data_IF_009122752600
#
_entry.id   IF_009122752600
#
_cell.length_a   1.000
_cell.length_b   1.000
_cell.length_c   1.000
_cell.angle_alpha   90.00
_cell.angle_beta   90.00
_cell.angle_gamma   90.00
#
_symmetry.space_group_name_H-M   'P 1'
#
loop_
_entity.id
_entity.type
_entity.pdbx_description
1 polymer ?
#
# COMPACT_ATOMS: atom_id res chain seq x y z
N UNK A 1 21.05 -44.69 -43.59
CA UNK A 1 20.66 -44.26 -42.59
C UNK A 1 20.85 -44.17 -41.41
N UNK A 2 21.55 -42.82 -40.86
CA UNK A 2 21.57 -43.38 -39.38
C UNK A 2 22.21 -40.98 -38.96
N UNK A 3 21.14 -40.24 -38.92
CA UNK A 3 20.92 -39.17 -38.35
C UNK A 3 20.57 -39.26 -36.94
N UNK A 4 21.42 -39.76 -35.99
CA UNK A 4 21.44 -39.19 -34.47
C UNK A 4 22.65 -38.88 -34.06
N UNK A 5 23.46 -37.41 -34.25
CA UNK A 5 24.43 -36.76 -34.16
C UNK A 5 24.06 -36.26 -32.46
N UNK A 6 24.57 -36.58 -31.62
CA UNK A 6 24.15 -36.36 -30.12
C UNK A 6 24.61 -34.55 -30.33
N UNK A 7 23.02 -34.28 -30.34
CA UNK A 7 23.25 -32.63 -30.21
C UNK A 7 23.31 -32.28 -28.78
N UNK A 8 24.75 -32.42 -27.63
CA UNK A 8 25.19 -32.36 -26.56
C UNK A 8 25.16 -31.03 -26.48
N UNK A 9 24.81 -29.98 -25.96
CA UNK A 9 25.12 -28.27 -25.25
C UNK A 9 26.20 -28.18 -24.96
N UNK A 10 27.52 -28.04 -25.40
CA UNK A 10 29.01 -27.83 -24.46
C UNK A 10 28.72 -26.82 -23.48
N UNK A 11 29.64 -26.63 -23.08
CA UNK A 11 30.07 -25.31 -22.09
C UNK A 11 30.24 -24.42 -22.62
N UNK A 12 30.51 -24.35 -23.92
CA UNK A 12 31.33 -23.25 -24.38
C UNK A 12 29.82 -22.63 -25.21
N UNK A 13 28.95 -23.47 -25.34
CA UNK A 13 27.25 -22.84 -26.26
C UNK A 13 26.83 -22.28 -24.89
N UNK A 14 26.77 -22.41 -23.64
CA UNK A 14 25.94 -22.25 -22.63
C UNK A 14 26.52 -20.56 -22.02
N UNK A 15 27.78 -20.48 -22.83
CA UNK A 15 28.54 -19.07 -22.38
C UNK A 15 27.80 -18.05 -23.66
N UNK A 16 27.64 -18.59 -24.62
CA UNK A 16 27.02 -17.77 -25.80
C UNK A 16 25.57 -17.57 -25.37
N UNK A 17 24.90 -18.04 -24.60
CA UNK A 17 23.58 -18.17 -24.38
C UNK A 17 23.64 -16.77 -22.84
N UNK A 18 24.63 -16.80 -22.34
CA UNK A 18 24.97 -16.12 -21.51
C UNK A 18 24.99 -14.44 -22.12
N UNK A 19 25.93 -14.55 -22.32
CA UNK A 19 26.22 -13.38 -23.46
C UNK A 19 25.40 -12.74 -24.17
N UNK A 20 24.55 -13.58 -24.31
CA UNK A 20 23.19 -12.86 -25.52
C UNK A 20 21.95 -12.09 -23.93
N UNK A 21 22.40 -13.12 -23.16
CA UNK A 21 21.67 -12.11 -21.75
C UNK A 21 21.78 -10.93 -21.33
N UNK A 22 23.32 -10.60 -21.22
CA UNK A 22 23.93 -9.22 -20.68
C UNK A 22 23.66 -8.51 -21.64
N UNK A 23 23.91 -9.21 -23.09
CA UNK A 23 24.03 -7.94 -24.38
C UNK A 23 22.30 -7.17 -24.27
N UNK A 24 20.51 -8.02 -24.53
CA UNK A 24 19.65 -7.62 -24.27
C UNK A 24 19.49 -7.23 -22.55
N UNK A 25 19.89 -7.82 -21.73
CA UNK A 25 19.68 -7.20 -20.76
C UNK A 25 20.33 -6.34 -19.54
N UNK A 26 21.60 -6.29 -19.81
CA UNK A 26 22.59 -5.19 -18.88
C UNK A 26 22.49 -5.99 -18.07
N UNK A 27 23.24 -4.62 -16.60
CA UNK A 27 23.17 -5.35 -15.38
C UNK A 27 22.80 -4.66 -14.53
N UNK A 28 22.14 -3.66 -14.63
CA UNK A 28 21.28 -2.75 -13.62
C UNK A 28 19.26 -2.61 -14.20
N UNK A 29 19.37 -3.51 -14.98
CA UNK A 29 18.03 -3.85 -15.29
C UNK A 29 16.62 -3.29 -14.42
N UNK A 30 17.28 -3.99 -13.28
CA UNK A 30 15.89 -4.40 -12.41
C UNK A 30 15.51 -3.27 -11.30
N UNK A 31 16.46 -2.03 -11.47
CA UNK A 31 16.25 -0.67 -11.47
C UNK A 31 15.75 -0.09 -12.09
N UNK A 32 15.54 -0.20 -13.39
CA UNK A 32 15.41 0.37 -14.40
C UNK A 32 14.00 0.25 -14.66
N UNK A 33 14.03 -1.19 -14.76
CA UNK A 33 12.77 -2.18 -15.08
C UNK A 33 11.48 -1.34 -13.78
N UNK A 34 12.24 -1.30 -12.64
CA UNK A 34 11.63 -1.14 -11.09
C UNK A 34 11.01 0.52 -11.47
N UNK A 35 12.14 1.53 -11.88
CA UNK A 35 11.37 2.67 -12.06
C UNK A 35 10.16 3.27 -13.18
N UNK A 36 11.04 2.46 -13.69
CA UNK A 36 9.67 2.80 -15.05
C UNK A 36 8.61 2.02 -15.03
N UNK A 37 8.03 0.93 -14.45
CA UNK A 37 6.51 0.28 -13.77
C UNK A 37 6.23 1.20 -13.20
N UNK A 38 7.17 2.02 -11.89
CA UNK A 38 6.57 3.10 -10.67
C UNK A 38 5.81 4.01 -12.13
N UNK A 39 6.53 4.38 -12.59
CA UNK A 39 6.21 5.77 -13.63
C UNK A 39 4.88 5.53 -14.63
N UNK A 40 5.35 4.22 -15.40
CA UNK A 40 4.19 4.45 -16.44
C UNK A 40 2.92 3.68 -15.49
N UNK A 41 2.88 2.77 -14.56
CA UNK A 41 1.54 1.80 -14.27
C UNK A 41 0.84 2.75 -12.66
N UNK A 42 2.09 2.20 -11.69
CA UNK A 42 1.75 2.32 -10.27
C UNK A 42 1.43 4.11 -10.08
N UNK A 43 1.89 4.99 -10.79
CA UNK A 43 1.78 6.38 -10.04
C UNK A 43 0.39 6.47 -10.75
N UNK A 44 -0.13 6.33 -11.84
CA UNK A 44 -1.59 6.60 -12.53
C UNK A 44 -2.60 5.84 -11.75
N UNK A 45 -2.25 4.18 -10.77
CA UNK A 45 -3.09 3.81 -10.09
C UNK A 45 -3.18 4.39 -8.83
N UNK A 46 -2.32 5.12 -8.16
CA UNK A 46 -1.69 5.69 -6.69
C UNK A 46 -3.33 7.25 -6.74
N UNK A 47 -3.01 7.44 -7.97
CA UNK A 47 -4.37 8.68 -8.63
C UNK A 47 -5.63 8.07 -8.55
N UNK A 48 -5.69 6.76 -9.09
CA UNK A 48 -6.61 6.43 -9.46
C UNK A 48 -7.48 5.36 -7.99
N UNK A 49 -6.78 5.17 -7.06
CA UNK A 49 -7.07 4.60 -5.56
C UNK A 49 -7.22 5.86 -4.81
N UNK A 50 -7.04 7.52 -5.08
CA UNK A 50 -7.29 8.29 -4.20
C UNK A 50 -8.72 8.68 -4.25
N UNK A 51 -9.19 9.21 -2.95
CA UNK A 51 -11.06 9.31 -3.18
C UNK A 51 -11.22 11.01 -3.75
N UNK A 52 -12.25 11.10 -3.92
CA UNK A 52 -12.03 12.22 -4.03
C UNK A 52 -12.18 13.08 -3.09
N UNK A 53 -12.12 14.77 -3.02
CA UNK A 53 -11.68 15.28 -2.15
C UNK A 53 -12.79 16.32 -1.82
N UNK A 54 -13.72 16.10 -0.86
CA UNK A 54 -15.14 16.84 -0.71
C UNK A 54 -14.91 17.62 0.20
N UNK A 55 -14.97 18.99 -0.11
CA UNK A 55 -14.89 20.20 1.20
C UNK A 55 -16.71 20.68 1.00
N UNK A 56 -16.94 20.56 2.24
CA UNK A 56 -18.28 21.16 2.88
C UNK A 56 -18.22 21.97 3.34
N UNK A 57 -18.65 23.19 3.12
CA UNK A 57 -18.90 24.64 4.31
C UNK A 57 -19.04 24.18 5.40
N UNK A 58 -18.85 24.59 6.78
CA UNK A 58 -19.19 24.60 8.00
C UNK A 58 -19.99 25.64 8.41
N UNK A 59 -21.09 25.63 8.42
CA UNK A 59 -22.15 27.12 8.86
C UNK A 59 -21.20 27.76 10.34
N UNK A 60 -20.80 28.64 9.70
CA UNK A 60 -19.68 30.05 11.12
C UNK A 60 -21.17 30.40 11.79
N UNK A 61 -21.24 30.47 12.84
CA UNK A 61 -22.64 31.66 13.26
C UNK A 61 -21.83 32.64 13.54
N UNK A 62 -21.79 33.43 12.56
CA UNK A 62 -22.01 34.93 12.70
C UNK A 62 -22.94 35.75 13.41
N UNK A 63 -22.74 36.61 14.73
CA UNK A 63 -24.09 36.66 15.25
C UNK A 63 -24.42 38.26 14.16
N UNK A 64 -25.45 38.72 14.02
CA UNK A 64 -25.50 39.52 13.07
C UNK A 64 -25.95 39.85 11.67
N UNK A 65 -25.11 38.68 11.05
CA UNK A 65 -25.18 38.83 10.03
C UNK A 65 -26.44 37.98 9.00
N UNK A 66 -27.40 38.83 8.54
CA UNK A 66 -28.67 38.04 8.07
C UNK A 66 -27.75 37.12 6.89
N UNK A 67 -27.59 36.13 7.15
CA UNK A 67 -27.01 35.02 6.47
C UNK A 67 -27.85 35.43 4.82
N UNK A 68 -27.28 35.80 4.24
CA UNK A 68 -27.24 36.09 2.75
C UNK A 68 -26.89 35.11 1.79
N UNK A 69 -27.63 33.58 2.14
CA UNK A 69 -27.67 32.44 1.14
C UNK A 69 -26.32 31.78 -0.38
N UNK A 70 -25.22 32.15 0.50
CA UNK A 70 -23.77 31.73 -0.38
C UNK A 70 -22.99 30.91 0.01
N UNK A 71 -23.26 30.18 1.09
CA UNK A 71 -22.54 29.27 1.68
C UNK A 71 -23.03 27.80 1.71
N UNK A 72 -24.24 27.32 0.79
CA UNK A 72 -24.21 26.21 0.21
C UNK A 72 -23.96 25.65 -0.96
N UNK A 73 -22.56 25.79 -0.94
CA UNK A 73 -21.78 24.59 -2.13
C UNK A 73 -20.56 23.74 -1.65
N UNK A 74 -20.89 22.87 -2.02
CA UNK A 74 -19.89 21.39 -2.13
C UNK A 74 -19.26 21.51 -3.08
N UNK A 75 -17.89 21.31 -2.53
CA UNK A 75 -16.61 21.25 -3.78
C UNK A 75 -16.19 20.12 -3.57
N UNK A 76 -16.41 19.13 -5.12
CA UNK A 76 -15.64 17.61 -5.38
C UNK A 76 -14.26 17.99 -6.03
N UNK A 77 -13.49 17.56 -5.53
CA UNK A 77 -12.22 17.76 -6.58
C UNK A 77 -11.85 16.21 -6.89
N UNK A 78 -11.71 16.50 -8.18
CA UNK A 78 -11.21 14.79 -8.57
C UNK A 78 -9.86 15.06 -9.51
N UNK A 79 -9.27 13.78 -9.60
CA UNK A 79 -7.90 13.96 -10.34
C UNK A 79 -7.74 13.18 -11.27
N UNK A 80 -7.53 12.94 -12.81
CA UNK A 80 -7.65 12.70 -13.69
C UNK A 80 -6.07 11.76 -14.30
N UNK A 81 -6.08 12.21 -15.34
CA UNK A 81 -4.91 11.75 -16.39
C UNK A 81 -3.53 12.13 -15.45
N UNK A 82 -2.44 11.72 -15.30
CA UNK A 82 -1.42 11.84 -14.71
C UNK A 82 -0.27 11.99 -16.16
N UNK A 83 0.44 13.20 -16.23
CA UNK A 83 1.33 13.39 -17.74
C UNK A 83 2.51 13.85 -17.30
N UNK A 84 3.52 13.12 -17.53
CA UNK A 84 5.20 13.21 -17.30
C UNK A 84 5.94 13.74 -18.03
N UNK A 85 6.48 15.21 -17.95
CA UNK A 85 7.21 15.43 -19.21
C UNK A 85 8.43 15.72 -19.01
N UNK A 86 9.50 15.89 -20.07
CA UNK A 86 10.76 15.18 -20.21
C UNK A 86 11.54 16.31 -18.65
N UNK A 87 13.02 15.71 -18.43
CA UNK A 87 13.42 16.78 -17.73
C UNK A 87 13.82 18.04 -18.07
N UNK A 88 13.15 19.89 -17.98
CA UNK A 88 13.03 20.66 -18.20
C UNK A 88 14.16 21.03 -17.15
N UNK A 89 14.70 22.18 -16.95
CA UNK A 89 15.18 23.83 -15.62
C UNK A 89 14.48 24.88 -16.63
N UNK A 90 13.76 25.68 -15.31
CA UNK A 90 13.25 27.06 -15.88
C UNK A 90 14.65 27.81 -15.11
N UNK A 91 15.23 28.55 -15.98
CA UNK A 91 16.34 29.74 -15.40
C UNK A 91 16.02 30.76 -15.03
N UNK A 92 16.51 31.31 -14.19
CA UNK A 92 16.30 32.47 -13.21
C UNK A 92 15.25 34.06 -14.80
N UNK A 93 15.63 34.04 -15.64
CA UNK A 93 14.47 34.73 -16.90
C UNK A 93 13.94 34.31 -17.06
N UNK A 94 13.47 32.83 -16.93
CA UNK A 94 11.91 32.31 -16.41
C UNK A 94 11.85 31.19 -18.19
N UNK A 95 12.97 31.20 -18.67
CA UNK A 95 13.06 30.29 -20.12
C UNK A 95 13.01 28.99 -19.66
N UNK A 96 13.10 28.05 -20.10
CA UNK A 96 12.54 26.45 -20.08
C UNK A 96 13.34 25.95 -20.84
N UNK A 97 14.54 25.52 -20.76
CA UNK A 97 15.03 24.32 -21.39
C UNK A 97 15.53 22.61 -20.99
N UNK A 98 15.44 22.21 -21.85
CA UNK A 98 15.99 20.63 -21.39
C UNK A 98 17.33 20.41 -20.53
N UNK A 99 17.15 19.76 -19.87
CA UNK A 99 17.87 19.62 -18.56
C UNK A 99 18.86 18.23 -18.79
N UNK A 100 20.61 18.57 -19.18
CA UNK A 100 21.03 17.13 -19.97
C UNK A 100 21.47 16.62 -17.85
N UNK A 101 21.53 15.48 -17.90
CA UNK A 101 22.33 14.86 -16.53
C UNK A 101 23.61 15.41 -16.18
N UNK A 102 24.59 15.74 -17.11
CA UNK A 102 26.14 16.53 -17.01
C UNK A 102 25.93 17.66 -16.32
N UNK A 103 24.76 18.18 -16.71
CA UNK A 103 24.68 19.86 -16.18
C UNK A 103 24.20 19.69 -15.17
N UNK A 104 23.20 18.67 -14.79
CA UNK A 104 22.55 18.79 -13.18
C UNK A 104 23.59 18.11 -12.44
N UNK A 105 25.23 17.50 -12.82
CA UNK A 105 25.80 17.37 -12.18
C UNK A 105 26.65 18.39 -11.64
N UNK A 106 27.14 19.16 -12.82
CA UNK A 106 27.94 20.48 -12.50
C UNK A 106 27.22 21.28 -11.72
N UNK A 107 25.93 21.77 -11.74
CA UNK A 107 25.45 23.14 -11.33
C UNK A 107 24.83 22.81 -10.09
N UNK A 108 25.26 21.25 -9.35
CA UNK A 108 24.26 21.20 -8.49
C UNK A 108 22.67 21.11 -8.57
N UNK A 109 22.14 20.76 -9.51
CA UNK A 109 20.73 20.64 -9.42
C UNK A 109 19.84 18.93 -9.27
N UNK A 110 18.89 19.17 -9.12
CA UNK A 110 17.82 18.15 -9.70
C UNK A 110 17.73 17.27 -10.47
N UNK A 111 18.08 16.41 -11.64
CA UNK A 111 17.93 16.01 -12.40
C UNK A 111 16.49 15.68 -11.99
N UNK A 112 14.88 16.03 -12.37
CA UNK A 112 14.22 16.06 -12.13
C UNK A 112 13.41 16.49 -13.29
N UNK A 113 11.85 15.56 -13.44
CA UNK A 113 10.73 16.25 -14.74
C UNK A 113 9.67 16.59 -13.97
N UNK A 114 8.78 17.76 -14.72
CA UNK A 114 7.69 18.47 -13.91
C UNK A 114 6.57 16.88 -14.50
N UNK A 115 5.63 17.33 -13.17
CA UNK A 115 4.60 16.45 -13.12
C UNK A 115 3.15 17.14 -12.88
N UNK A 116 2.21 16.97 -14.43
CA UNK A 116 1.10 17.58 -14.51
C UNK A 116 -0.15 16.14 -14.37
N UNK A 117 -1.38 16.88 -13.85
CA UNK A 117 -2.61 16.27 -13.41
C UNK A 117 -3.68 16.94 -13.92
N UNK A 118 -4.81 15.84 -14.57
CA UNK A 118 -6.13 16.92 -14.78
C UNK A 118 -6.77 16.99 -13.73
N UNK A 119 -7.17 18.42 -13.14
CA UNK A 119 -7.77 18.25 -12.34
C UNK A 119 -9.42 18.82 -12.75
N UNK A 120 -10.65 17.99 -12.34
CA UNK A 120 -11.71 18.58 -12.47
C UNK A 120 -12.74 19.04 -10.87
N UNK A 121 -13.02 20.24 -10.90
CA UNK A 121 -13.65 20.73 -9.92
C UNK A 121 -15.19 20.70 -10.05
N UNK A 122 -15.97 19.75 -9.37
CA UNK A 122 -17.40 19.89 -9.39
C UNK A 122 -17.84 20.42 -8.33
N UNK A 123 -19.03 21.39 -8.90
CA UNK A 123 -19.91 21.88 -7.56
C UNK A 123 -20.98 21.64 -7.67
N UNK A 124 -21.68 21.49 -6.23
CA UNK A 124 -23.29 20.95 -6.09
C UNK A 124 -23.48 21.76 -5.27
N UNK A 125 -25.05 22.09 -4.72
CA UNK A 125 -25.76 22.58 -4.46
C UNK A 125 -25.96 21.74 -3.24
N UNK A 126 -25.66 22.36 -1.86
CA UNK A 126 -26.25 21.94 -0.46
C UNK A 126 -27.29 21.93 -0.17
N UNK A 127 -28.12 20.95 -0.17
CA UNK A 127 -29.52 20.19 -0.14
C UNK A 127 -29.36 19.21 0.65
N UNK A 128 -30.93 18.82 0.80
CA UNK A 128 -31.60 17.74 1.75
C UNK A 128 -30.95 15.99 0.94
N UNK A 129 -30.84 16.02 -0.22
CA UNK A 129 -30.59 14.96 -1.36
C UNK A 129 -29.16 14.60 -1.24
N UNK A 130 -28.88 13.42 -1.37
CA UNK A 130 -26.84 12.94 -1.14
C UNK A 130 -26.93 13.19 -2.26
N UNK A 131 -25.37 13.96 -2.25
CA UNK A 131 -24.45 14.34 -3.61
C UNK A 131 -24.57 13.42 -4.34
N UNK A 132 -24.35 12.17 -4.11
CA UNK A 132 -24.41 11.10 -5.31
C UNK A 132 -25.59 10.38 -6.07
N UNK A 133 -26.60 11.46 -5.58
CA UNK A 133 -27.79 11.11 -6.60
C UNK A 133 -28.29 12.55 -6.99
N UNK A 134 -27.25 13.50 -6.96
CA UNK A 134 -27.07 15.15 -7.34
C UNK A 134 -26.45 15.30 -8.80
N UNK A 135 -26.92 16.05 -9.96
CA UNK A 135 -25.92 16.34 -11.17
C UNK A 135 -25.02 17.89 -10.56
N UNK A 136 -23.63 17.96 -11.16
CA UNK A 136 -22.55 18.85 -10.57
C UNK A 136 -23.57 20.22 -11.42
N UNK A 137 -23.97 21.14 -10.34
CA UNK A 137 -24.47 22.46 -11.42
C UNK A 137 -23.24 23.00 -11.85
N UNK A 138 -21.99 23.22 -11.42
CA UNK A 138 -20.85 23.99 -12.63
C UNK A 138 -19.78 22.70 -12.08
N UNK A 139 -19.64 22.24 -13.44
CA UNK A 139 -17.96 21.19 -13.50
C UNK A 139 -16.73 22.15 -14.61
N UNK A 140 -15.45 22.38 -13.52
CA UNK A 140 -14.37 23.23 -14.57
C UNK A 140 -13.69 21.86 -14.74
N UNK A 141 -12.87 21.27 -15.34
CA UNK A 141 -11.82 20.57 -15.64
C UNK A 141 -10.70 21.74 -16.24
N UNK A 142 -9.72 21.75 -15.40
CA UNK A 142 -8.62 22.17 -15.77
C UNK A 142 -7.24 21.14 -16.22
N UNK A 143 -7.15 20.87 -17.52
CA UNK A 143 -6.11 20.26 -18.20
C UNK A 143 -4.00 20.52 -17.85
N UNK A 144 -3.70 19.56 -17.64
CA UNK A 144 -2.72 19.41 -17.18
C UNK A 144 -2.12 20.54 -16.13
N UNK A 145 -2.46 20.26 -15.18
CA UNK A 145 -1.83 21.67 -13.41
C UNK A 145 -0.99 20.96 -13.03
N UNK A 146 0.10 21.72 -13.10
CA UNK A 146 1.42 21.19 -12.46
C UNK A 146 1.45 21.02 -10.73
N UNK A 147 1.79 19.62 -10.49
CA UNK A 147 1.60 19.51 -9.41
C UNK A 147 2.69 19.22 -8.76
N UNK A 148 4.02 18.99 -8.84
CA UNK A 148 5.38 18.83 -8.91
C UNK A 148 6.24 18.55 -9.79
N UNK A 149 7.63 18.11 -9.32
CA UNK A 149 8.40 17.66 -9.94
C UNK A 149 9.16 16.39 -9.71
N UNK A 150 9.34 15.32 -10.13
CA UNK A 150 9.74 14.15 -9.74
C UNK A 150 11.30 13.97 -10.53
N UNK A 151 12.37 13.40 -9.69
CA UNK A 151 13.70 12.75 -9.68
C UNK A 151 13.24 11.99 -11.13
N UNK A 152 14.07 12.04 -11.69
CA UNK A 152 14.26 10.92 -12.99
C UNK A 152 15.58 10.00 -12.79
N UNK A 153 15.05 8.33 -12.87
CA UNK A 153 16.67 7.75 -13.13
C UNK A 153 16.92 8.08 -14.21
N UNK A 154 18.76 7.97 -14.02
CA UNK A 154 19.33 7.85 -15.52
C UNK A 154 19.41 6.35 -16.34
N UNK A 155 19.10 6.60 -17.09
CA UNK A 155 19.19 5.78 -18.32
C UNK A 155 17.51 4.91 -18.56
N UNK A 156 16.42 5.71 -17.35
CA UNK A 156 15.46 5.46 -17.53
C UNK A 156 14.39 5.39 -18.81
N UNK A 157 13.20 4.93 -19.09
CA UNK A 157 12.18 5.56 -20.69
C UNK A 157 12.09 6.45 -20.17
N UNK A 158 11.87 7.39 -19.21
CA UNK A 158 11.90 8.90 -19.07
C UNK A 158 12.72 9.74 -19.25
N UNK A 159 14.48 9.27 -19.16
CA UNK A 159 15.81 9.98 -19.21
C UNK A 159 15.88 10.24 -20.77
N UNK A 160 16.34 11.65 -20.78
CA UNK A 160 16.80 12.59 -21.78
C UNK A 160 18.14 11.52 -22.56
N UNK A 161 18.79 10.73 -22.05
CA UNK A 161 19.85 10.13 -22.32
C UNK A 161 19.50 8.49 -23.15
N UNK A 162 18.15 7.90 -22.95
CA UNK A 162 17.67 7.14 -23.30
C UNK A 162 17.12 6.81 -25.04
N UNK A 163 17.54 5.66 -25.63
CA UNK A 163 17.74 5.50 -26.91
C UNK A 163 19.23 6.64 -27.84
N UNK A 164 20.08 6.96 -27.46
CA UNK A 164 21.06 7.38 -27.94
C UNK A 164 22.00 6.17 -28.36
N UNK A 165 22.95 7.02 -29.20
CA UNK A 165 23.95 6.09 -29.54
C UNK A 165 25.18 6.24 -28.61
N UNK A 166 26.13 5.42 -29.05
CA UNK A 166 27.26 5.80 -28.32
C UNK A 166 27.96 7.17 -28.77
N UNK A 167 28.20 7.38 -29.71
CA UNK A 167 27.79 8.66 -30.51
C UNK A 167 27.58 9.62 -29.99
N UNK A 168 26.24 9.82 -29.61
CA UNK A 168 25.66 11.12 -29.18
C UNK A 168 25.89 10.96 -27.85
N UNK A 169 25.62 10.24 -26.77
CA UNK A 169 26.24 10.22 -25.44
C UNK A 169 27.85 10.80 -25.28
N UNK A 170 28.92 10.60 -26.21
CA UNK A 170 29.39 10.83 -26.08
C UNK A 170 29.70 12.70 -26.54
N UNK A 171 29.30 13.04 -27.25
CA UNK A 171 29.07 14.35 -27.93
C UNK A 171 28.32 15.25 -26.68
N UNK A 172 27.68 14.78 -25.84
CA UNK A 172 26.74 14.64 -24.77
C UNK A 172 27.47 15.10 -23.48
N UNK A 173 28.66 14.37 -23.37
CA UNK A 173 30.21 14.62 -22.44
C UNK A 173 29.04 13.39 -21.36
N UNK A 174 29.02 12.23 -21.86
CA UNK A 174 28.56 11.66 -20.93
C UNK A 174 28.84 10.07 -21.33
N UNK A 175 29.63 8.93 -20.43
CA UNK A 175 30.37 7.88 -20.81
C UNK A 175 29.16 6.80 -21.50
N UNK A 176 29.80 6.20 -22.30
CA UNK A 176 29.17 4.90 -22.73
C UNK A 176 28.73 3.66 -22.16
N UNK A 177 29.59 3.82 -20.93
CA UNK A 177 30.24 2.67 -19.75
C UNK A 177 29.32 2.71 -19.05
N UNK A 178 28.65 3.88 -18.58
CA UNK A 178 27.78 4.35 -17.31
C UNK A 178 26.35 3.26 -17.77
N UNK A 179 26.02 2.76 -16.73
CA UNK A 179 24.85 1.81 -16.90
C UNK A 179 23.56 2.60 -16.54
N UNK A 180 23.53 3.66 -15.66
CA UNK A 180 22.67 4.48 -15.18
C UNK A 180 21.80 3.76 -13.85
N UNK A 181 20.67 3.85 -13.29
CA UNK A 181 20.16 3.57 -12.70
C UNK A 181 19.80 3.84 -11.02
N UNK A 182 20.52 5.22 -11.03
CA UNK A 182 20.87 6.23 -10.17
C UNK A 182 20.32 7.51 -11.04
N UNK A 183 20.26 8.37 -9.24
CA UNK A 183 19.68 9.51 -9.35
C UNK A 183 20.65 10.67 -9.14
N UNK A 184 20.31 11.53 -9.73
CA UNK A 184 21.28 13.17 -9.15
C UNK A 184 20.43 13.74 -8.86
N UNK A 185 20.97 14.21 -7.56
CA UNK A 185 20.15 15.21 -6.63
C UNK A 185 20.88 16.06 -5.73
N UNK A 186 20.50 17.44 -6.52
CA UNK A 186 21.57 18.67 -5.43
C UNK A 186 23.35 18.21 -6.29
N UNK A 187 23.02 18.18 -7.38
CA UNK A 187 24.48 17.47 -7.92
C UNK A 187 25.14 16.02 -7.72
N UNK A 188 24.68 15.68 -6.59
CA UNK A 188 25.22 14.32 -6.28
C UNK A 188 24.52 12.92 -6.52
N UNK A 189 25.21 12.22 -6.71
CA UNK A 189 24.52 10.81 -7.34
C UNK A 189 23.92 9.69 -6.07
N UNK A 190 22.52 9.36 -6.14
CA UNK A 190 22.21 8.49 -5.41
C UNK A 190 21.61 7.45 -6.01
N UNK A 191 21.92 6.43 -5.64
CA UNK A 191 21.48 5.32 -5.65
C UNK A 191 20.33 4.37 -4.17
N UNK A 192 19.55 3.91 -4.61
CA UNK A 192 18.43 3.19 -3.80
C UNK A 192 18.66 1.57 -3.91
N UNK A 193 19.22 1.46 -2.57
CA UNK A 193 19.17 -0.14 -2.01
C UNK A 193 18.71 -0.73 -2.08
N UNK A 194 18.20 -2.59 -2.45
CA UNK A 194 17.09 -2.80 -2.27
C UNK A 194 16.82 -3.08 -0.40
N UNK A 195 15.42 -3.11 -0.08
CA UNK A 195 15.41 -3.64 1.27
C UNK A 195 14.95 -5.20 1.00
N UNK A 196 15.42 -6.01 1.87
CA UNK A 196 14.59 -7.45 1.85
C UNK A 196 13.79 -7.46 3.43
N UNK A 197 12.82 -7.96 3.24
CA UNK A 197 11.52 -8.09 3.92
C UNK A 197 11.08 -9.38 3.74
N UNK A 198 10.20 -10.07 4.76
CA UNK A 198 9.44 -11.09 4.63
C UNK A 198 8.47 -11.10 4.08
N UNK A 199 7.71 -11.50 3.31
CA UNK A 199 6.93 -11.83 1.93
C UNK A 199 5.58 -11.36 2.91
N UNK A 200 4.62 -10.77 2.19
CA UNK A 200 3.14 -10.48 2.76
C UNK A 200 2.51 -11.40 2.60
N UNK A 201 1.09 -11.27 2.75
CA UNK A 201 0.02 -12.18 2.35
C UNK A 201 0.19 -13.63 2.94
N UNK A 202 1.18 -14.01 3.98
CA UNK A 202 1.84 -15.52 4.02
C UNK A 202 1.62 -15.54 5.79
N UNK A 203 1.15 -16.41 6.39
CA UNK A 203 1.00 -16.96 7.57
C UNK A 203 2.46 -17.66 8.08
N UNK A 204 3.26 -17.20 9.11
CA UNK A 204 4.21 -17.40 9.76
C UNK A 204 3.95 -18.07 11.02
N UNK A 205 4.29 -19.31 11.47
CA UNK A 205 4.12 -19.91 12.74
C UNK A 205 5.18 -19.94 13.85
N UNK A 206 5.53 -19.20 14.69
CA UNK A 206 6.42 -19.26 15.65
C UNK A 206 7.00 -19.83 16.81
N UNK A 207 7.45 -20.74 17.10
CA UNK A 207 7.64 -21.32 18.29
C UNK A 207 7.96 -20.54 19.12
N UNK A 208 7.56 -20.11 20.10
CA UNK A 208 8.29 -18.89 20.91
C UNK A 208 8.93 -19.90 22.64
N UNK A 209 10.19 -19.79 23.13
CA UNK A 209 10.73 -19.98 24.60
C UNK A 209 9.81 -20.19 25.60
N UNK A 210 10.14 -21.40 26.56
CA UNK A 210 9.04 -21.28 27.64
C UNK A 210 8.99 -20.41 28.80
N UNK A 211 9.58 -19.47 28.78
CA UNK A 211 9.23 -18.06 29.11
C UNK A 211 8.57 -17.22 28.71
N UNK A 212 8.20 -17.24 27.57
CA UNK A 212 7.41 -16.20 27.37
C UNK A 212 5.69 -16.79 27.84
N UNK A 213 4.94 -15.43 27.66
CA UNK A 213 3.35 -15.83 28.14
C UNK A 213 2.46 -16.47 26.85
N UNK A 214 3.27 -16.63 26.04
CA UNK A 214 2.76 -17.71 24.54
C UNK A 214 3.58 -18.54 24.36
N UNK A 215 3.22 -19.74 23.85
CA UNK A 215 4.01 -20.79 23.34
C UNK A 215 3.50 -20.68 21.59
N UNK A 216 3.04 -20.32 21.30
CA UNK A 216 3.00 -20.03 19.72
C UNK A 216 2.45 -18.48 19.63
N UNK A 217 2.99 -18.00 18.51
CA UNK A 217 2.63 -17.03 17.78
C UNK A 217 2.54 -17.31 16.33
N UNK A 218 1.56 -17.04 15.52
CA UNK A 218 1.44 -16.91 14.04
C UNK A 218 1.86 -15.36 14.15
N UNK A 219 2.21 -14.96 12.98
CA UNK A 219 2.15 -13.36 12.19
C UNK A 219 1.03 -13.52 10.83
N UNK A 220 0.64 -12.67 10.33
CA UNK A 220 0.32 -12.61 8.75
C UNK A 220 0.15 -10.88 8.84
N UNK A 221 0.65 -10.84 7.65
CA UNK A 221 0.94 -9.61 7.45
C UNK A 221 0.27 -9.11 5.56
N UNK A 222 -0.92 -8.91 6.19
CA UNK A 222 -2.12 -8.40 5.10
C UNK A 222 -1.13 -7.18 3.95
N UNK A 223 -1.29 -7.41 2.57
CA UNK A 223 -1.05 -6.10 1.99
C UNK A 223 -1.81 -6.64 0.40
N UNK A 224 -2.68 -5.39 0.79
CA UNK A 224 -3.47 -5.32 -0.90
C UNK A 224 -2.81 -5.14 -2.26
N UNK A 225 -3.10 -5.87 -3.65
CA UNK A 225 -2.21 -5.82 -4.30
C UNK A 225 -2.41 -5.01 -5.40
N UNK A 226 -3.44 -4.19 -4.74
CA UNK A 226 -3.75 -2.25 -5.55
C UNK A 226 -3.90 -1.80 -4.59
N UNK A 227 -3.25 -0.24 -5.11
CA UNK A 227 -3.98 0.56 -3.88
C UNK A 227 -2.69 0.90 -3.05
N UNK A 228 -2.51 2.31 -2.19
CA UNK A 228 -1.74 3.00 -1.32
C UNK A 228 -1.84 2.59 -0.24
N UNK A 229 -2.21 1.62 0.31
CA UNK A 229 -3.19 1.20 1.77
C UNK A 229 -1.54 0.45 2.42
N UNK A 230 -1.22 0.85 3.62
CA UNK A 230 0.25 0.22 4.33
C UNK A 230 -0.06 -1.06 4.60
N UNK A 231 0.76 -1.98 4.80
CA UNK A 231 0.22 -3.46 5.28
C UNK A 231 0.13 -3.74 6.72
N UNK A 232 -0.96 -4.37 6.83
CA UNK A 232 -1.44 -4.55 8.01
C UNK A 232 -1.41 -5.99 8.28
N UNK A 233 -0.84 -5.54 9.85
CA UNK A 233 -0.14 -6.87 10.19
C UNK A 233 -1.50 -7.42 11.44
N UNK A 234 -1.32 -8.21 11.74
CA UNK A 234 -2.45 -9.07 12.81
C UNK A 234 -1.49 -10.66 13.40
N UNK A 235 -1.77 -10.78 14.88
CA UNK A 235 -1.12 -11.96 15.27
C UNK A 235 -2.01 -12.93 15.76
N UNK A 236 -2.26 -14.02 15.94
CA UNK A 236 -2.95 -15.46 16.17
C UNK A 236 -2.01 -16.02 17.36
N UNK A 237 -2.13 -16.00 18.77
CA UNK A 237 -1.11 -16.11 19.78
C UNK A 237 -1.84 -17.02 21.09
N UNK A 238 -1.04 -18.26 21.12
CA UNK A 238 -1.95 -19.34 21.88
C UNK A 238 -0.66 -18.85 23.55
N UNK A 239 -1.86 -18.73 24.43
CA UNK A 239 -1.01 -19.01 25.63
C UNK A 239 -0.48 -19.82 25.97
N UNK A 240 0.40 -20.12 26.64
CA UNK A 240 1.84 -21.06 27.78
C UNK A 240 0.70 -21.69 28.43
N UNK A 241 1.12 -23.13 29.13
CA UNK A 241 -0.30 -23.50 29.45
C UNK A 241 1.25 -23.17 31.29
N UNK A 242 0.17 -22.21 32.03
CA UNK A 242 0.92 -21.19 33.32
C UNK A 242 0.65 -22.23 34.40
N UNK A 243 1.90 -23.02 34.81
CA UNK A 243 1.57 -23.68 36.54
C UNK A 243 1.30 -23.03 37.77
N UNK A 244 1.00 -21.60 37.07
CA UNK A 244 1.03 -21.23 38.75
C UNK A 244 -1.05 -20.48 38.79
N UNK A 245 -1.71 -20.40 40.48
CA UNK A 245 -2.87 -19.28 40.63
C UNK A 245 -3.37 -18.43 39.68
N UNK A 246 -3.53 -18.44 38.34
CA UNK A 246 -4.43 -17.64 37.82
C UNK A 246 -5.03 -18.70 37.16
N UNK A 247 -6.57 -18.30 36.92
CA UNK A 247 -7.33 -19.37 36.18
C UNK A 247 -7.71 -19.28 35.15
N UNK A 248 -6.51 -19.10 34.15
CA UNK A 248 -6.10 -19.33 32.82
C UNK A 248 -5.95 -20.77 32.50
N UNK A 249 -6.65 -21.42 32.02
CA UNK A 249 -6.70 -23.16 31.42
C UNK A 249 -5.74 -23.61 30.89
N UNK A 250 -4.92 -22.27 30.26
CA UNK A 250 -4.02 -22.36 29.28
C UNK A 250 -4.25 -23.23 28.09
N UNK A 251 -3.48 -22.51 26.80
CA UNK A 251 -4.02 -23.24 25.53
C UNK A 251 -4.79 -21.97 24.91
N UNK A 252 -5.95 -21.29 25.84
CA UNK A 252 -6.51 -20.04 25.00
C UNK A 252 -5.53 -19.05 23.97
N UNK A 253 -6.42 -19.04 22.58
CA UNK A 253 -6.29 -18.20 21.29
C UNK A 253 -6.51 -16.88 21.60
N UNK A 254 -5.74 -15.61 21.39
CA UNK A 254 -6.20 -14.58 21.14
C UNK A 254 -5.56 -14.17 20.05
N UNK A 255 -6.20 -12.98 19.65
CA UNK A 255 -5.72 -12.20 18.11
C UNK A 255 -5.40 -10.96 18.90
N UNK A 256 -4.37 -10.71 17.98
CA UNK A 256 -4.15 -8.53 18.33
C UNK A 256 -4.51 -8.16 16.76
N UNK A 257 -5.26 -8.07 16.68
CA UNK A 257 -6.10 -7.27 15.81
C UNK A 257 -5.64 -5.55 15.22
N UNK A 258 -5.64 -4.95 14.27
CA UNK A 258 -4.94 -3.61 13.83
C UNK A 258 -5.49 -2.89 14.56
N UNK A 259 -5.08 -1.61 15.35
CA UNK A 259 -6.40 -0.37 15.71
C UNK A 259 -6.80 -0.87 16.87
N UNK A 260 -6.69 -1.91 17.40
CA UNK A 260 -7.27 -2.74 18.63
C UNK A 260 -6.10 -2.73 19.85
N UNK A 261 -6.40 -2.46 20.89
CA UNK A 261 -5.16 -2.09 22.00
C UNK A 261 -4.83 -3.07 22.97
N UNK A 262 -5.96 -4.09 23.15
CA UNK A 262 -5.86 -6.00 23.38
C UNK A 262 -6.39 -6.44 23.03
N UNK A 263 -5.37 -7.96 23.71
CA UNK A 263 -5.64 -9.25 22.78
C UNK A 263 -7.35 -9.26 22.91
N UNK A 264 -7.82 -10.04 21.64
CA UNK A 264 -9.30 -10.15 21.77
C UNK A 264 -9.37 -12.01 21.88
N UNK A 265 -10.30 -12.17 22.47
CA UNK A 265 -9.90 -14.25 22.22
C UNK A 265 -10.83 -14.26 20.78
N UNK A 266 -10.34 -15.49 20.28
CA UNK A 266 -10.23 -15.88 18.66
C UNK A 266 -12.33 -15.77 18.96
N UNK A 267 -12.81 -16.70 19.54
CA UNK A 267 -14.23 -17.11 19.55
C UNK A 267 -14.89 -15.86 19.45
N UNK A 268 -14.36 -14.63 20.20
CA UNK A 268 -15.39 -13.37 20.15
C UNK A 268 -15.28 -13.00 18.69
N UNK A 269 -14.09 -13.14 18.02
CA UNK A 269 -14.17 -12.53 16.52
C UNK A 269 -14.85 -13.17 15.59
N UNK A 270 -14.59 -14.21 15.84
CA UNK A 270 -15.60 -15.65 15.15
C UNK A 270 -17.33 -14.82 14.88
N UNK A 271 -17.22 -14.91 16.14
CA UNK A 271 -19.03 -14.63 16.64
C UNK A 271 -19.61 -13.00 16.12
N UNK A 272 -18.51 -12.01 16.12
CA UNK A 272 -18.11 -10.24 15.50
C UNK A 272 -18.72 -10.82 14.20
N UNK A 273 -17.79 -11.93 13.33
CA UNK A 273 -18.09 -12.44 11.66
C UNK A 273 -19.48 -12.61 11.35
N UNK A 274 -20.48 -13.11 12.67
CA UNK A 274 -21.39 -13.76 12.12
C UNK A 274 -22.14 -15.20 12.98
N UNK A 275 -20.56 -15.75 13.09
CA UNK A 275 -20.91 -17.09 13.76
C UNK A 275 -21.23 -17.29 14.92
N UNK A 276 -22.53 -17.70 15.33
CA UNK A 276 -22.93 -17.77 16.74
C UNK A 276 -22.62 -19.02 17.52
N UNK A 277 -22.98 -20.08 15.90
CA UNK A 277 -22.82 -21.62 16.82
C UNK A 277 -21.77 -21.86 17.14
N UNK A 278 -21.13 -22.26 18.06
CA UNK A 278 -20.03 -22.98 18.61
C UNK A 278 -19.47 -24.04 17.63
N UNK A 279 -20.49 -24.92 16.96
CA UNK A 279 -20.27 -25.71 16.03
C UNK A 279 -19.71 -25.33 14.50
N UNK A 280 -20.17 -24.14 14.13
CA UNK A 280 -19.64 -23.40 12.86
C UNK A 280 -18.18 -23.30 13.15
N UNK A 281 -18.34 -22.20 14.60
CA UNK A 281 -16.58 -21.71 14.63
C UNK A 281 -15.56 -22.83 14.57
N UNK A 282 -16.19 -23.94 14.97
CA UNK A 282 -15.53 -25.39 14.69
C UNK A 282 -15.30 -25.74 13.41
N UNK A 283 -16.09 -25.59 12.47
CA UNK A 283 -16.09 -26.57 11.49
C UNK A 283 -14.89 -25.84 10.60
N UNK A 284 -15.05 -24.50 10.65
CA UNK A 284 -13.95 -23.47 10.28
C UNK A 284 -12.46 -23.28 10.65
N UNK A 285 -12.35 -24.51 11.26
CA UNK A 285 -11.09 -24.33 12.76
C UNK A 285 -10.57 -26.05 12.31
N UNK A 286 -10.89 -26.71 13.00
CA UNK A 286 -11.09 -28.14 12.97
C UNK A 286 -12.26 -28.60 11.49
N UNK A 287 -11.13 -29.22 10.59
CA UNK A 287 -11.98 -29.53 9.46
C UNK A 287 -12.35 -31.24 9.87
N UNK A 288 -12.00 -31.87 10.83
CA UNK A 288 -12.49 -33.28 11.01
C UNK A 288 -12.78 -33.45 12.29
N UNK A 289 -13.76 -33.43 12.73
CA UNK A 289 -14.66 -33.46 14.18
C UNK A 289 -13.90 -35.24 14.75
N UNK A 290 -12.93 -35.77 13.56
CA UNK A 290 -13.29 -36.95 14.80
C UNK A 290 -11.36 -36.96 15.25
N UNK A 291 -10.42 -35.51 14.97
CA UNK A 291 -9.48 -35.33 16.15
C UNK A 291 -10.29 -34.62 17.18
N UNK A 292 -9.83 -35.42 18.15
CA UNK A 292 -10.55 -35.77 19.58
C UNK A 292 -8.82 -34.36 20.42
N UNK A 293 -7.78 -34.80 19.30
CA UNK A 293 -7.09 -34.03 20.43
C UNK A 293 -7.06 -32.24 19.86
N UNK A 294 -7.33 -32.00 18.67
CA UNK A 294 -7.34 -30.42 18.33
C UNK A 294 -8.10 -29.97 18.75
N UNK A 295 -9.64 -30.78 19.02
CA UNK A 295 -10.92 -30.38 19.60
C UNK A 295 -10.60 -29.88 21.71
N UNK A 296 -10.28 -30.93 21.74
CA UNK A 296 -9.44 -30.46 23.55
C UNK A 296 -8.61 -29.48 23.58
N UNK A 297 -7.57 -29.00 22.50
CA UNK A 297 -6.94 -28.35 22.53
C UNK A 297 -7.80 -26.30 22.48
N UNK A 298 -8.71 -26.89 21.45
CA UNK A 298 -9.33 -25.53 21.51
C UNK A 298 -10.26 -25.08 22.65
N UNK A 299 -11.00 -25.96 22.96
CA UNK A 299 -11.82 -26.07 23.85
C UNK A 299 -11.72 -25.04 24.99
N UNK A 300 -10.40 -24.61 25.92
CA UNK A 300 -10.55 -23.50 26.47
C UNK A 300 -10.66 -22.39 26.43
N UNK A 301 -10.49 -22.20 24.68
CA UNK A 301 -10.87 -20.81 23.52
C UNK A 301 -12.28 -20.68 23.45
N UNK A 302 -13.10 -21.88 23.42
CA UNK A 302 -14.58 -21.88 23.45
C UNK A 302 -15.19 -21.45 25.16
N UNK A 303 -14.61 -21.99 26.23
CA UNK A 303 -14.99 -21.44 27.36
C UNK A 303 -15.22 -20.06 28.11
N UNK A 304 -13.69 -19.92 27.45
CA UNK A 304 -13.33 -18.25 27.40
C UNK A 304 -14.49 -17.35 26.89
N UNK A 305 -14.91 -17.51 25.86
CA UNK A 305 -16.04 -16.67 25.29
C UNK A 305 -17.14 -16.97 25.71
N UNK A 306 -17.57 -17.70 26.18
CA UNK A 306 -18.52 -18.30 26.61
C UNK A 306 -19.77 -17.18 26.93
N UNK A 307 -19.48 -15.96 28.01
CA UNK A 307 -20.25 -14.75 27.90
C UNK A 307 -20.74 -14.21 27.19
N UNK A 308 -20.34 -14.16 25.77
CA UNK A 308 -20.81 -13.71 24.77
C UNK A 308 -21.16 -14.29 23.65
N UNK A 309 -22.37 -14.18 23.61
CA UNK A 309 -23.27 -15.24 22.45
C UNK A 309 -23.26 -14.30 21.58
N UNK A 310 -23.99 -12.95 21.42
CA UNK A 310 -24.17 -11.96 20.33
C UNK A 310 -23.51 -11.39 19.43
N UNK A 311 -23.86 -11.31 18.47
CA UNK A 311 -22.73 -10.43 17.42
C UNK A 311 -22.54 -9.13 18.13
N UNK A 312 -23.97 -8.22 18.10
CA UNK A 312 -23.66 -7.22 18.37
C UNK A 312 -22.91 -6.77 19.62
N UNK A 313 -22.87 -7.32 20.81
CA UNK A 313 -22.42 -7.55 21.96
C UNK A 313 -20.81 -8.04 21.63
N UNK A 314 -20.15 -8.55 21.32
CA UNK A 314 -18.94 -9.16 20.02
C UNK A 314 -18.50 -8.17 19.60
N UNK A 315 -19.37 -7.20 18.83
CA UNK A 315 -18.75 -5.53 18.51
C UNK A 315 -18.96 -4.69 18.98
N UNK A 316 -19.51 -4.54 20.23
CA UNK A 316 -19.19 -3.62 20.95
C UNK A 316 -18.26 -4.04 22.14
N UNK A 317 -17.97 -5.33 22.42
CA UNK A 317 -16.79 -5.93 23.04
C UNK A 317 -15.41 -5.23 22.45
N UNK A 318 -15.19 -5.49 21.13
CA UNK A 318 -14.05 -5.18 20.26
C UNK A 318 -13.99 -3.36 20.46
N UNK A 319 -15.00 -2.66 20.38
CA UNK A 319 -14.98 -1.13 19.93
C UNK A 319 -14.63 -0.60 20.95
N UNK A 320 -15.06 -1.12 22.30
CA UNK A 320 -14.23 -0.61 23.75
C UNK A 320 -12.92 -0.64 23.94
N UNK A 321 -12.50 -1.60 22.89
CA UNK A 321 -10.83 -2.32 22.74
C UNK A 321 -10.04 -1.16 21.87
N UNK A 322 -11.07 -0.90 21.40
CA UNK A 322 -10.65 -0.13 19.93
C UNK A 322 -9.35 1.23 20.55
N UNK A 323 -8.99 2.14 19.31
CA UNK A 323 -8.16 3.25 19.80
C UNK A 323 -8.83 4.36 20.03
N UNK A 324 -10.03 4.21 19.85
CA UNK A 324 -11.18 5.95 20.20
C UNK A 324 -11.40 5.59 21.31
N UNK A 325 -11.37 7.06 21.94
CA UNK A 325 -12.16 7.26 23.00
C UNK A 325 -12.89 8.10 23.43
N UNK A 326 -14.54 7.76 23.83
CA UNK A 326 -15.48 8.38 24.28
C UNK A 326 -16.17 8.29 22.73
N UNK A 327 -16.24 6.73 22.28
CA UNK A 327 -17.37 6.47 20.78
C UNK A 327 -18.42 6.10 21.81
N UNK A 328 -20.06 6.58 21.08
CA UNK A 328 -21.23 5.83 21.41
C UNK A 328 -21.01 4.51 21.58
N UNK A 329 -22.44 3.67 21.39
CA UNK A 329 -22.26 2.60 21.17
C UNK A 329 -23.05 2.50 19.97
N UNK A 330 -23.59 3.25 19.41
CA UNK A 330 -24.01 3.23 17.76
C UNK A 330 -23.19 3.60 16.91
N UNK A 331 -22.15 4.44 17.30
CA UNK A 331 -21.02 4.61 16.25
C UNK A 331 -20.21 3.41 16.20
N UNK A 332 -19.66 2.96 17.47
CA UNK A 332 -18.90 1.93 17.51
C UNK A 332 -19.65 0.93 16.22
N UNK A 333 -20.80 0.19 16.46
CA UNK A 333 -21.25 -0.61 15.83
C UNK A 333 -21.11 -0.29 14.46
N UNK A 334 -21.37 0.99 14.19
CA UNK A 334 -21.73 1.71 12.77
C UNK A 334 -20.21 1.85 11.79
N UNK A 335 -19.06 1.59 12.50
CA UNK A 335 -17.64 1.42 12.50
C UNK A 335 -17.10 0.13 11.76
N UNK A 336 -17.93 -1.09 11.90
CA UNK A 336 -17.71 -2.29 11.57
C UNK A 336 -18.72 -2.57 10.46
N UNK A 337 -19.86 -1.41 10.24
CA UNK A 337 -20.40 -1.69 8.91
C UNK A 337 -20.32 -1.11 7.94
N UNK A 338 -19.20 -0.18 7.97
CA UNK A 338 -19.27 1.28 6.81
C UNK A 338 -17.36 1.32 6.81
N UNK A 339 -16.78 -0.09 6.69
CA UNK A 339 -15.57 -0.56 6.87
C UNK A 339 -15.64 -2.29 5.99
#
# INVERSE_FOLDING_TARGET
MDYTSDSNVSQEDAWAVISAYFEEKGLVRQQLDSFDEFIQNTMQELIDDSRDIRITPEAQYNPGQKSNRVTDTIYQIQFGQIYLSKCTMTESDGSTSVMFPHEARLRNLTYSAPLYVDVTCQKFQAGTVPIEEQEPYEEETTAKEFIGSIPIMLRSKYCVLTDKSDKELTELNECVYDQGGYFVINGSEKVLIAQERMSNNHVYCFKKSSISKYSWVCETRSHVERGARPTSTMYVQMYAKSGGKSAVSGHQIRAVIPYIRQDIPVVIIFRALGFVADREILEHICYDFTDVELMERFKPSLEEAFVIQEQEVALDFIGRRGSAVNVSKADRLRYFELK
#
